data_IF_369130763454
#
_entry.id   IF_369130763454
#
_cell.length_a   1.000
_cell.length_b   1.000
_cell.length_c   1.000
_cell.angle_alpha   90.00
_cell.angle_beta   90.00
_cell.angle_gamma   90.00
#
_symmetry.space_group_name_H-M   'P 1'
#
loop_
_entity.id
_entity.type
_entity.pdbx_description
1 polymer ?
#
# COMPACT_ATOMS: atom_id res chain seq x y z
N UNK A 1 47.88 3.43 -49.60
CA UNK A 1 45.65 3.19 -49.63
C UNK A 1 45.40 2.67 -48.31
N UNK A 2 44.79 3.41 -47.66
CA UNK A 2 44.15 3.23 -46.64
C UNK A 2 43.00 2.32 -46.45
N UNK A 3 43.05 0.78 -46.31
CA UNK A 3 41.67 0.05 -45.93
C UNK A 3 41.89 -0.75 -44.50
N UNK A 4 41.70 0.37 -43.66
CA UNK A 4 41.39 0.11 -41.95
C UNK A 4 40.25 0.80 -41.61
N UNK A 5 39.49 1.41 -42.33
CA UNK A 5 37.97 1.97 -41.55
C UNK A 5 36.94 1.45 -41.76
N UNK A 6 36.07 0.17 -42.12
CA UNK A 6 35.06 -0.31 -42.92
C UNK A 6 34.84 -1.24 -41.93
N UNK A 7 35.27 -1.59 -40.26
CA UNK A 7 34.85 -2.77 -40.04
C UNK A 7 34.58 -3.03 -38.21
N UNK A 8 34.34 -1.59 -37.69
CA UNK A 8 33.97 -1.72 -36.54
C UNK A 8 32.13 -1.51 -36.15
N UNK A 9 31.71 -0.23 -37.31
CA UNK A 9 30.25 0.00 -37.20
C UNK A 9 29.40 -1.03 -37.24
N UNK A 10 29.13 -2.23 -37.55
CA UNK A 10 27.86 -3.34 -37.06
C UNK A 10 28.08 -3.58 -35.53
N UNK A 11 29.18 -3.88 -35.07
CA UNK A 11 29.29 -4.68 -33.41
C UNK A 11 28.93 -3.18 -33.08
N UNK A 12 29.34 -1.93 -32.95
CA UNK A 12 29.44 -0.67 -32.21
C UNK A 12 27.58 -0.83 -32.11
N UNK A 13 27.03 -0.77 -33.62
CA UNK A 13 25.21 -0.68 -33.84
C UNK A 13 24.54 -1.60 -32.98
N UNK A 14 25.02 -2.60 -32.74
CA UNK A 14 25.24 -3.76 -32.47
C UNK A 14 24.91 -3.90 -31.01
N UNK A 15 25.60 -3.00 -30.19
CA UNK A 15 25.68 -2.76 -28.73
C UNK A 15 25.18 -1.70 -28.35
N UNK A 16 25.06 -0.56 -29.30
CA UNK A 16 24.12 1.17 -29.30
C UNK A 16 22.66 0.05 -29.07
N UNK A 17 22.30 -0.64 -30.28
CA UNK A 17 20.66 -1.40 -29.81
C UNK A 17 20.60 -2.02 -28.54
N UNK A 18 21.70 -2.81 -28.40
CA UNK A 18 21.28 -3.61 -26.73
C UNK A 18 21.31 -2.79 -25.91
N UNK A 19 22.12 -1.54 -26.06
CA UNK A 19 21.85 -0.81 -24.72
C UNK A 19 20.59 -0.04 -24.65
N UNK A 20 20.59 0.68 -26.25
CA UNK A 20 18.80 1.04 -26.30
C UNK A 20 17.51 0.22 -26.03
N UNK A 21 18.18 -1.05 -26.08
CA UNK A 21 16.89 -2.00 -25.52
C UNK A 21 16.89 -2.35 -23.88
N UNK A 22 18.21 -2.27 -23.16
CA UNK A 22 18.24 -2.68 -22.27
C UNK A 22 17.61 -1.62 -21.21
N UNK A 23 17.78 -0.44 -21.84
CA UNK A 23 17.32 0.87 -21.03
C UNK A 23 16.03 1.29 -21.18
N UNK A 24 15.61 0.88 -22.28
CA UNK A 24 13.82 0.39 -22.63
C UNK A 24 13.45 -0.36 -21.88
N UNK A 25 13.72 -1.91 -21.98
CA UNK A 25 13.45 -2.78 -21.00
C UNK A 25 13.72 -2.02 -19.05
N UNK A 26 14.43 -1.64 -18.50
CA UNK A 26 14.59 -1.31 -17.37
C UNK A 26 13.46 0.09 -17.45
N UNK A 27 13.49 0.88 -17.66
CA UNK A 27 12.50 1.78 -18.05
C UNK A 27 10.72 1.18 -17.47
N UNK A 28 10.46 0.22 -18.90
CA UNK A 28 9.39 -0.97 -18.52
C UNK A 28 9.15 -1.47 -17.29
N UNK A 29 10.46 -1.79 -17.03
CA UNK A 29 10.50 -2.55 -15.73
C UNK A 29 10.51 -1.82 -14.37
N UNK A 30 10.57 -0.63 -14.38
CA UNK A 30 11.61 0.24 -13.24
C UNK A 30 9.80 0.63 -12.24
N UNK A 31 8.74 0.94 -12.88
CA UNK A 31 7.41 1.12 -12.30
C UNK A 31 6.53 0.00 -11.67
N UNK A 32 6.57 0.20 -9.96
CA UNK A 32 5.40 -0.85 -9.59
C UNK A 32 4.21 -0.33 -9.46
N UNK A 33 3.04 -0.61 -9.88
CA UNK A 33 1.21 0.12 -9.67
C UNK A 33 1.30 -0.80 -8.30
N UNK A 34 1.53 0.29 -7.60
CA UNK A 34 0.61 0.52 -6.22
C UNK A 34 -0.53 1.43 -6.28
N UNK A 35 -1.35 0.62 -6.55
CA UNK A 35 -3.13 1.48 -6.02
C UNK A 35 -3.45 1.15 -4.77
N UNK A 36 -3.85 2.43 -3.97
CA UNK A 36 -4.38 2.52 -2.81
C UNK A 36 -5.85 2.80 -3.41
N UNK A 37 -6.65 2.18 -2.61
CA UNK A 37 -8.49 2.03 -2.72
C UNK A 37 -8.69 3.05 -2.25
N UNK A 38 -8.62 2.95 -0.68
CA UNK A 38 -8.79 4.50 0.14
C UNK A 38 -7.87 4.11 1.62
N UNK A 39 -8.29 5.62 2.12
CA UNK A 39 -7.45 6.23 3.32
C UNK A 39 -8.32 6.69 4.12
N UNK A 40 -7.48 6.57 5.58
CA UNK A 40 -7.79 7.47 6.34
C UNK A 40 -6.62 8.01 7.93
N UNK A 41 -7.06 9.23 8.14
CA UNK A 41 -5.77 9.93 9.17
C UNK A 41 -6.95 10.70 10.12
N UNK A 42 -6.16 10.25 11.43
CA UNK A 42 -6.78 11.76 12.97
C UNK A 42 -5.12 12.02 13.55
N UNK A 43 -5.82 12.97 14.22
CA UNK A 43 -4.89 13.09 15.15
C UNK A 43 -5.34 13.62 16.24
N UNK A 44 -5.07 13.07 17.39
CA UNK A 44 -5.77 13.16 18.67
C UNK A 44 -5.27 14.05 19.79
N UNK A 45 -5.20 15.36 19.74
CA UNK A 45 -4.48 16.36 20.51
C UNK A 45 -4.39 16.26 21.53
N UNK A 46 -3.41 16.27 22.71
CA UNK A 46 -2.76 16.17 23.62
C UNK A 46 -3.29 14.74 24.39
N UNK A 47 -2.88 13.96 23.51
CA UNK A 47 -2.98 12.56 23.91
C UNK A 47 -1.34 11.60 23.67
N UNK A 48 -1.09 11.56 24.63
CA UNK A 48 0.16 10.89 24.06
C UNK A 48 -0.06 9.46 24.12
N UNK A 49 0.30 8.40 23.39
CA UNK A 49 0.61 7.23 23.90
C UNK A 49 1.39 6.24 23.11
N UNK A 50 1.68 5.13 23.22
CA UNK A 50 2.67 4.59 22.97
C UNK A 50 2.16 3.79 21.79
N UNK A 51 2.73 3.85 19.85
CA UNK A 51 2.65 3.02 19.13
C UNK A 51 2.67 1.44 19.34
N UNK A 52 3.37 1.19 19.99
CA UNK A 52 3.12 -0.38 20.43
C UNK A 52 2.07 -1.20 21.22
N UNK A 53 2.29 -0.46 22.23
CA UNK A 53 0.73 -0.72 22.94
C UNK A 53 -0.61 -0.68 22.28
N UNK A 54 -0.80 0.52 20.78
CA UNK A 54 -1.71 0.57 20.51
C UNK A 54 -1.70 -0.53 19.43
N UNK A 55 -0.88 -0.85 18.88
CA UNK A 55 -0.90 -2.35 17.95
C UNK A 55 -0.98 -3.33 18.57
N UNK A 56 -0.27 -3.60 20.01
CA UNK A 56 -1.00 -4.69 20.89
C UNK A 56 -2.43 -5.05 20.76
N UNK A 57 -3.12 -3.84 21.09
CA UNK A 57 -4.55 -3.87 21.45
C UNK A 57 -5.49 -3.89 19.80
N UNK A 58 -4.60 -3.19 19.12
CA UNK A 58 -5.35 -3.16 17.55
C UNK A 58 -5.47 -5.04 17.00
N UNK A 59 -4.62 -5.72 17.25
CA UNK A 59 -4.33 -6.63 16.83
C UNK A 59 -4.89 -7.64 17.42
N UNK A 60 -4.90 -7.98 19.13
CA UNK A 60 -5.99 -8.44 19.64
C UNK A 60 -7.25 -8.30 18.99
N UNK A 61 -7.66 -6.58 19.04
CA UNK A 61 -8.93 -6.31 18.60
C UNK A 61 -9.61 -7.17 16.79
N UNK A 62 -8.60 -6.86 16.27
CA UNK A 62 -8.68 -7.58 14.79
C UNK A 62 -8.73 -9.02 15.21
N UNK A 63 -8.01 -9.84 15.72
CA UNK A 63 -7.92 -11.07 16.20
C UNK A 63 -9.30 -12.00 16.66
N UNK A 64 -9.84 -10.51 17.26
CA UNK A 64 -11.25 -11.45 18.02
C UNK A 64 -12.56 -11.47 17.27
N UNK A 65 -12.37 -10.80 16.10
CA UNK A 65 -13.96 -11.16 14.89
C UNK A 65 -13.77 -12.69 13.96
N UNK A 66 -13.15 -13.46 14.60
CA UNK A 66 -13.23 -15.02 13.86
C UNK A 66 -12.65 -14.77 12.08
N UNK A 67 -12.32 -14.19 12.06
CA UNK A 67 -11.92 -13.99 10.21
C UNK A 67 -11.27 -14.50 10.04
N UNK A 68 -11.44 -15.67 8.91
CA UNK A 68 -10.51 -16.85 8.75
C UNK A 68 -9.61 -16.13 7.69
N UNK A 69 -7.95 -16.33 7.60
CA UNK A 69 -6.87 -16.59 6.62
C UNK A 69 -6.77 -15.09 6.57
N UNK A 70 -7.13 -14.27 7.97
CA UNK A 70 -6.44 -12.88 8.48
C UNK A 70 -5.53 -13.00 8.69
N UNK A 71 -3.83 -12.16 8.30
CA UNK A 71 -2.61 -12.39 8.96
C UNK A 71 -2.52 -10.99 9.06
N UNK A 72 -1.90 -11.00 10.65
CA UNK A 72 -1.69 -9.47 11.33
C UNK A 72 -0.08 -9.76 11.50
N UNK A 73 0.39 -8.73 11.19
CA UNK A 73 2.20 -8.25 11.28
C UNK A 73 2.20 -7.11 11.75
N UNK A 74 3.34 -7.24 12.40
CA UNK A 74 3.88 -5.37 12.32
C UNK A 74 5.39 -5.28 11.12
N UNK A 75 5.12 -4.62 10.29
CA UNK A 75 6.21 -4.01 9.66
C UNK A 75 6.95 -2.96 9.69
N UNK A 76 8.11 -2.92 8.89
CA UNK A 76 8.49 -1.63 8.89
C UNK A 76 8.81 -1.14 7.43
N UNK A 77 8.22 0.04 7.32
CA UNK A 77 8.60 0.68 5.54
C UNK A 77 9.24 1.61 6.33
N UNK A 78 10.17 1.94 4.93
CA UNK A 78 11.06 2.50 4.61
C UNK A 78 10.24 3.96 4.05
N UNK A 79 10.82 5.14 4.58
CA UNK A 79 10.16 6.22 3.84
C UNK A 79 10.55 6.58 2.38
N UNK A 80 11.89 6.29 1.90
CA UNK A 80 12.45 6.57 0.23
C UNK A 80 13.44 5.59 0.16
N UNK A 81 14.26 5.64 -0.28
CA UNK A 81 15.91 4.13 -0.34
C UNK A 81 16.33 3.80 0.79
N UNK A 82 17.30 3.03 0.56
CA UNK A 82 17.50 1.89 0.94
C UNK A 82 18.39 2.17 2.23
N UNK A 83 18.94 3.51 2.28
CA UNK A 83 19.29 4.07 3.89
C UNK A 83 18.13 5.31 4.37
N UNK A 84 17.25 5.01 4.20
CA UNK A 84 15.77 6.28 4.79
C UNK A 84 15.85 5.51 6.31
N UNK A 85 14.54 6.55 7.01
CA UNK A 85 14.27 6.11 7.92
C UNK A 85 12.95 5.17 7.77
N UNK A 86 13.11 4.30 8.90
CA UNK A 86 11.50 3.60 9.11
C UNK A 86 10.59 4.04 9.85
N UNK A 87 9.69 3.39 9.63
CA UNK A 87 8.49 3.39 10.37
C UNK A 87 7.21 2.52 10.36
N UNK A 88 7.45 2.20 11.78
CA UNK A 88 6.56 0.72 12.32
C UNK A 88 4.84 0.81 11.88
N UNK A 89 4.52 -0.11 11.23
CA UNK A 89 3.29 -0.27 10.92
C UNK A 89 2.66 -1.76 11.43
N UNK A 90 1.33 -1.72 11.43
CA UNK A 90 0.73 -2.69 12.15
C UNK A 90 -0.20 -3.07 10.77
N UNK A 91 0.24 -4.23 9.31
CA UNK A 91 -0.51 -4.42 8.37
C UNK A 91 -1.27 -6.07 8.62
N UNK A 92 -2.27 -5.59 8.91
CA UNK A 92 -3.46 -6.56 8.05
C UNK A 92 -3.60 -7.73 7.16
N UNK A 93 -3.43 -8.38 6.50
CA UNK A 93 -3.72 -8.59 4.87
C UNK A 93 -4.78 -9.81 5.23
N UNK A 94 -5.64 -9.59 4.04
CA UNK A 94 -6.73 -10.86 3.59
C UNK A 94 -6.93 -10.88 2.42
N UNK A 95 -6.87 -11.92 1.50
CA UNK A 95 -7.36 -12.24 0.08
C UNK A 95 -6.10 -11.17 -0.55
N UNK A 96 -6.46 -10.17 -1.07
CA UNK A 96 -5.33 -9.32 -1.86
C UNK A 96 -5.91 -8.04 -1.74
N UNK A 97 -5.89 -7.85 -0.28
CA UNK A 97 -6.44 -6.88 0.46
C UNK A 97 -5.33 -6.44 1.29
N UNK A 98 -4.70 -5.45 1.74
CA UNK A 98 -3.79 -5.30 2.60
C UNK A 98 -4.31 -3.88 3.18
N UNK A 99 -4.40 -3.78 4.38
CA UNK A 99 -4.58 -2.85 5.24
C UNK A 99 -3.14 -2.39 6.31
N UNK A 100 -2.61 -1.14 6.11
CA UNK A 100 -1.31 -0.79 6.74
C UNK A 100 -2.21 0.37 7.58
N UNK A 101 -1.96 0.21 9.16
CA UNK A 101 -2.34 1.13 10.39
C UNK A 101 -1.08 1.99 10.72
N UNK A 102 -1.04 3.14 11.23
CA UNK A 102 0.14 3.62 11.13
C UNK A 102 -0.61 4.11 13.08
N UNK A 103 0.41 4.03 13.93
CA UNK A 103 -0.22 4.86 15.11
C UNK A 103 1.67 5.58 15.42
N UNK A 104 1.35 7.09 15.90
CA UNK A 104 2.72 7.23 15.82
C UNK A 104 2.41 8.79 16.78
N UNK A 105 3.46 8.65 17.33
CA UNK A 105 3.30 10.51 18.34
C UNK A 105 4.01 11.68 17.41
N UNK A 106 3.03 12.45 17.54
CA UNK A 106 2.99 14.12 16.93
C UNK A 106 2.62 15.21 17.35
N UNK A 107 4.05 15.78 17.65
CA UNK A 107 3.64 17.15 18.51
C UNK A 107 3.32 16.56 19.90
N UNK A 108 2.41 17.27 20.76
CA UNK A 108 1.55 16.44 21.77
C UNK A 108 0.41 15.70 21.84
N UNK A 109 0.13 15.23 20.68
CA UNK A 109 -0.56 14.26 20.12
C UNK A 109 -0.39 13.07 19.67
N UNK A 110 -1.05 12.05 19.32
CA UNK A 110 -1.08 10.89 18.56
C UNK A 110 -1.42 10.58 17.41
N UNK A 111 -1.07 10.77 16.63
CA UNK A 111 -1.10 10.42 14.60
C UNK A 111 -1.70 9.12 14.67
N UNK A 112 -3.26 9.04 14.23
CA UNK A 112 -3.05 7.80 13.37
C UNK A 112 -3.89 7.84 12.42
N UNK A 113 -3.26 6.76 11.50
CA UNK A 113 -3.58 6.71 9.92
C UNK A 113 -3.60 5.05 9.17
N UNK A 114 -4.64 5.12 8.18
CA UNK A 114 -4.33 3.69 7.80
C UNK A 114 -4.40 3.84 6.18
N UNK A 115 -3.83 3.34 4.97
CA UNK A 115 -4.32 2.51 3.73
C UNK A 115 -4.56 1.48 3.75
N UNK A 116 -5.74 1.45 2.34
CA UNK A 116 -6.02 0.43 2.02
C UNK A 116 -5.70 0.29 0.45
N UNK A 117 -5.20 -0.95 0.27
CA UNK A 117 -3.88 -1.16 -0.78
C UNK A 117 -4.51 -2.54 -1.15
N UNK A 118 -4.91 -2.38 -2.71
CA UNK A 118 -5.06 -3.77 -3.37
C UNK A 118 -3.38 -4.59 -3.55
N UNK A 119 -3.53 -6.00 -3.45
CA UNK A 119 -2.54 -7.18 -3.60
C UNK A 119 -2.86 -7.26 -5.32
N UNK A 120 -1.83 -6.22 -6.22
CA UNK A 120 -2.48 -7.55 -7.34
C UNK A 120 -1.46 -8.94 -7.77
N UNK A 121 -1.42 -9.58 -8.36
CA UNK A 121 -1.05 -11.57 -8.31
C UNK A 121 0.66 -10.62 -9.17
N UNK A 122 1.55 -11.61 -8.47
CA UNK A 122 2.67 -11.25 -8.95
C UNK A 122 2.27 -11.78 -10.80
N UNK A 123 1.44 -12.13 -11.05
CA UNK A 123 1.02 -12.59 -12.80
C UNK A 123 0.61 -11.27 -13.30
N UNK A 124 -0.50 -11.03 -13.08
CA UNK A 124 -1.20 -9.68 -13.30
C UNK A 124 0.30 -8.71 -13.70
N UNK A 125 0.99 -8.63 -12.39
CA UNK A 125 2.16 -7.75 -12.58
C UNK A 125 2.73 -7.89 -13.87
N UNK A 126 3.40 -9.26 -13.95
CA UNK A 126 4.49 -9.33 -15.00
C UNK A 126 3.74 -9.01 -16.58
N UNK A 127 2.71 -9.29 -16.49
CA UNK A 127 1.45 -9.12 -17.69
C UNK A 127 1.38 -7.59 -17.93
N UNK A 128 1.29 -7.08 -16.98
CA UNK A 128 1.41 -5.68 -17.41
C UNK A 128 2.56 -4.96 -18.11
N UNK A 129 3.42 -5.16 -17.48
CA UNK A 129 4.97 -5.76 -18.00
C UNK A 129 5.24 -5.19 -19.48
N UNK A 130 4.32 -6.20 -20.23
CA UNK A 130 4.37 -6.64 -21.56
C UNK A 130 4.32 -5.46 -22.62
N UNK A 131 5.00 -5.07 -22.95
CA UNK A 131 5.17 -3.72 -23.79
C UNK A 131 3.91 -3.68 -25.02
N UNK A 132 3.43 -2.67 -25.25
CA UNK A 132 2.09 -2.18 -26.49
C UNK A 132 0.44 -3.11 -25.51
N UNK A 133 0.78 -3.98 -25.18
CA UNK A 133 -0.59 -4.50 -25.00
C UNK A 133 -0.49 -5.40 -23.55
N UNK A 134 0.15 -5.45 -23.44
CA UNK A 134 0.42 -5.68 -21.15
C UNK A 134 -0.50 -5.17 -20.57
N UNK A 135 -0.80 -4.12 -20.03
CA UNK A 135 -1.75 -3.48 -19.75
C UNK A 135 -2.96 -3.55 -19.99
N UNK A 136 -3.25 -3.80 -21.37
CA UNK A 136 -4.71 -4.10 -21.70
C UNK A 136 -5.01 -5.89 -21.40
N UNK A 137 -4.00 -6.20 -21.59
CA UNK A 137 -4.00 -7.66 -21.51
C UNK A 137 -4.22 -7.81 -20.06
N UNK A 138 -3.47 -7.35 -18.87
CA UNK A 138 -3.70 -7.44 -17.45
C UNK A 138 -5.11 -7.02 -17.13
N UNK A 139 -5.75 -5.69 -17.72
CA UNK A 139 -6.75 -5.43 -17.20
C UNK A 139 -7.98 -6.10 -17.74
N UNK A 140 -7.70 -7.19 -19.03
CA UNK A 140 -8.58 -7.91 -19.11
C UNK A 140 -9.02 -9.13 -18.55
N UNK A 141 -7.76 -9.08 -18.22
CA UNK A 141 -8.05 -11.44 -18.21
C UNK A 141 -7.70 -10.76 -15.99
N UNK A 142 -7.61 -9.81 -15.49
CA UNK A 142 -7.88 -9.09 -14.10
C UNK A 142 -8.91 -8.61 -14.03
N UNK A 143 -10.32 -8.23 -14.27
CA UNK A 143 -11.27 -7.42 -13.85
C UNK A 143 -11.44 -7.08 -12.95
N UNK A 144 -11.73 -5.18 -12.31
CA UNK A 144 -12.13 -5.05 -11.21
C UNK A 144 -13.63 -5.63 -11.52
N UNK A 145 -13.58 -6.78 -10.77
CA UNK A 145 -15.67 -6.52 -10.50
C UNK A 145 -16.17 -6.47 -8.91
N UNK A 146 -17.72 -6.36 -9.08
CA UNK A 146 -18.18 -5.91 -7.71
C UNK A 146 -17.88 -6.42 -6.67
N UNK A 147 -17.37 -7.95 -7.13
CA UNK A 147 -17.14 -8.86 -6.02
C UNK A 147 -16.00 -8.03 -5.26
N UNK A 148 -15.30 -7.71 -6.24
CA UNK A 148 -13.65 -7.15 -5.75
C UNK A 148 -14.09 -5.96 -4.62
N UNK A 149 -14.57 -5.46 -5.10
CA UNK A 149 -14.76 -3.98 -4.72
C UNK A 149 -15.75 -4.00 -2.89
N UNK A 150 -16.46 -4.65 -3.49
CA UNK A 150 -17.64 -5.14 -2.24
C UNK A 150 -16.59 -5.87 -1.30
N UNK A 151 -15.94 -6.60 -1.27
CA UNK A 151 -15.01 -7.38 -0.91
C UNK A 151 -13.68 -6.56 0.14
N UNK A 152 -13.14 -5.70 -0.91
CA UNK A 152 -12.52 -4.51 -0.29
C UNK A 152 -13.56 -3.60 0.97
N UNK A 153 -14.21 -2.93 0.10
CA UNK A 153 -15.13 -2.43 1.28
C UNK A 153 -15.39 -3.24 2.63
N UNK A 154 -15.81 -4.54 2.73
CA UNK A 154 -16.52 -5.69 4.05
C UNK A 154 -14.91 -5.58 5.01
N UNK A 155 -13.84 -5.56 3.83
CA UNK A 155 -12.36 -5.28 5.02
C UNK A 155 -12.43 -4.71 5.42
N UNK A 156 -11.99 -3.12 4.67
CA UNK A 156 -12.36 -2.13 5.58
C UNK A 156 -12.82 -1.34 6.69
N UNK A 157 -14.36 -1.76 6.03
CA UNK A 157 -15.09 -1.74 7.72
C UNK A 157 -14.83 -2.65 8.51
N UNK A 158 -14.69 -4.04 8.31
CA UNK A 158 -14.27 -4.86 9.80
C UNK A 158 -12.92 -3.62 10.54
N UNK A 159 -11.95 -3.77 9.62
CA UNK A 159 -10.75 -2.87 9.76
C UNK A 159 -10.76 -1.58 10.76
N UNK A 160 -11.69 -0.99 9.64
CA UNK A 160 -11.86 0.72 10.43
C UNK A 160 -12.32 0.27 11.91
N UNK A 161 -13.62 -0.46 11.73
CA UNK A 161 -14.32 -0.22 13.24
C UNK A 161 -13.62 -0.97 14.05
N UNK A 162 -12.36 -1.64 13.70
CA UNK A 162 -11.94 -2.19 14.96
C UNK A 162 -10.59 -1.22 15.25
N UNK A 163 -10.37 -0.19 14.73
CA UNK A 163 -9.49 0.96 14.47
C UNK A 163 -10.13 1.71 15.74
N UNK A 164 -11.16 2.21 15.02
CA UNK A 164 -11.98 3.05 16.24
C UNK A 164 -12.42 2.72 17.80
N UNK A 165 -12.98 1.53 16.90
CA UNK A 165 -13.03 1.05 18.89
C UNK A 165 -11.61 0.92 19.90
N UNK A 166 -10.56 0.81 19.67
CA UNK A 166 -9.28 0.58 20.26
C UNK A 166 -9.30 2.15 19.66
N UNK A 167 -9.41 3.72 19.60
CA UNK A 167 -9.57 4.19 19.64
C UNK A 167 -10.34 4.90 20.72
N UNK A 168 -11.59 4.85 20.74
CA UNK A 168 -12.36 4.89 21.64
C UNK A 168 -12.16 4.39 23.42
N UNK A 169 -11.91 3.13 22.87
CA UNK A 169 -10.99 2.29 24.26
C UNK A 169 -9.85 3.29 25.01
N UNK A 170 -8.73 3.70 23.99
CA UNK A 170 -7.91 4.25 24.86
C UNK A 170 -7.68 5.65 24.86
N UNK A 171 -8.88 6.69 24.52
CA UNK A 171 -8.93 7.67 24.86
C UNK A 171 -10.07 7.70 25.86
N UNK A 172 -11.10 7.02 26.14
CA UNK A 172 -12.08 6.83 27.27
C UNK A 172 -11.22 7.01 28.61
N UNK A 173 -10.40 5.97 28.88
CA UNK A 173 -9.26 5.87 30.17
C UNK A 173 -8.43 6.99 30.50
N UNK A 174 -8.37 7.95 29.49
CA UNK A 174 -7.81 8.94 29.68
C UNK A 174 -8.19 10.06 29.33
N UNK A 175 -9.52 10.38 29.62
CA UNK A 175 -10.70 11.32 29.79
C UNK A 175 -10.28 12.35 28.40
N UNK A 176 -9.79 12.50 27.34
CA UNK A 176 -9.19 12.77 25.99
C UNK A 176 -10.84 13.28 25.17
N UNK A 177 -10.95 13.88 24.31
CA UNK A 177 -11.85 14.53 23.42
C UNK A 177 -11.97 13.20 22.58
N UNK A 178 -13.54 13.01 22.54
CA UNK A 178 -14.01 11.41 21.21
C UNK A 178 -13.95 12.08 19.84
N UNK A 179 -13.52 11.52 18.82
CA UNK A 179 -13.90 11.38 17.40
C UNK A 179 -15.00 11.82 17.21
N UNK A 180 -15.18 13.12 16.65
CA UNK A 180 -16.19 13.74 15.58
C UNK A 180 -16.79 12.67 14.53
N UNK A 181 -17.93 12.49 14.10
CA UNK A 181 -18.40 11.86 13.02
C UNK A 181 -18.04 12.27 11.85
N UNK A 182 -17.30 13.44 11.52
CA UNK A 182 -16.64 13.53 10.43
C UNK A 182 -15.07 13.33 10.37
N UNK A 183 -14.83 12.96 11.52
CA UNK A 183 -13.46 12.93 11.85
C UNK A 183 -13.38 11.43 11.70
N UNK A 184 -14.76 10.96 11.86
CA UNK A 184 -14.35 9.30 11.95
C UNK A 184 -14.55 8.61 10.23
N UNK A 185 -14.88 9.49 9.50
CA UNK A 185 -15.43 8.98 8.08
C UNK A 185 -14.09 8.90 7.08
N UNK A 186 -13.63 7.71 6.52
CA UNK A 186 -12.58 7.65 5.34
C UNK A 186 -12.95 8.38 4.44
N UNK A 187 -11.36 8.75 3.66
CA UNK A 187 -11.51 8.82 2.22
C UNK A 187 -11.69 8.05 1.34
N UNK A 188 -12.63 7.84 0.61
CA UNK A 188 -12.95 6.98 -0.70
C UNK A 188 -12.09 7.14 -1.63
N UNK A 189 -11.62 6.39 -2.31
CA UNK A 189 -10.54 6.90 -3.64
C UNK A 189 -11.72 6.41 -4.52
N UNK A 190 -11.56 7.26 -5.98
CA UNK A 190 -12.18 6.97 -6.58
C UNK A 190 -11.98 5.56 -7.74
N UNK A 191 -12.82 4.42 -6.60
CA UNK A 191 -12.98 3.36 -7.38
C UNK A 191 -13.18 2.74 -8.52
N UNK A 192 -13.36 4.00 -9.45
CA UNK A 192 -13.61 3.48 -11.29
C UNK A 192 -12.90 4.32 -11.92
N UNK A 193 -11.76 4.83 -11.48
CA UNK A 193 -11.38 5.71 -12.22
C UNK A 193 -10.57 4.70 -13.18
N UNK A 194 -10.69 4.43 -14.34
CA UNK A 194 -9.95 3.46 -15.23
C UNK A 194 -8.68 4.07 -15.78
#
# INVERSE_FOLDING_TARGET
>A
MNNFIYYPSWNVMYIVYGIFAFLLLRLIFSKTLKSYHSKWNTLIDNFEYSPKEFYSRLKTELESHGITKIKIEEVYIKEGGVMSHSRIYLRATWKDYQYDICGAKFGKGFFISWWLLYKDSIVKILISKIPFFGTWLAQKLYPITYFRIDSASMFMTYAQSSVLKVIDDITKNKGVRALTESERKPMLGDIFKR
#
